data_IF_338166506774
#
_entry.id   IF_338166506774
#
_cell.length_a   1.000
_cell.length_b   1.000
_cell.length_c   1.000
_cell.angle_alpha   90.00
_cell.angle_beta   90.00
_cell.angle_gamma   90.00
#
_symmetry.space_group_name_H-M   'P 1'
#
loop_
_entity.id
_entity.type
_entity.pdbx_description
1 polymer ?
#
# COMPACT_ATOMS: atom_id res chain seq x y z
N UNK A 1 -55.25 -48.27 38.53
CA UNK A 1 -53.70 -48.52 38.40
C UNK A 1 -53.37 -49.28 37.39
N UNK A 2 -52.94 -48.44 36.20
CA UNK A 2 -51.08 -48.94 35.98
C UNK A 2 -50.66 -47.75 35.81
N UNK A 3 -49.36 -47.68 36.06
CA UNK A 3 -48.25 -46.66 36.01
C UNK A 3 -47.92 -45.97 34.23
N UNK A 4 -47.57 -44.55 34.66
CA UNK A 4 -47.21 -44.04 33.88
C UNK A 4 -45.91 -44.47 33.13
N UNK A 5 -45.51 -44.06 31.83
CA UNK A 5 -43.92 -44.51 31.15
C UNK A 5 -42.84 -43.55 31.83
N UNK A 6 -41.78 -43.76 31.72
CA UNK A 6 -40.74 -43.05 32.12
C UNK A 6 -40.48 -41.89 31.32
N UNK A 7 -40.04 -40.76 31.25
CA UNK A 7 -39.33 -40.02 30.38
C UNK A 7 -37.99 -40.72 30.10
N UNK A 8 -38.13 -40.75 28.51
CA UNK A 8 -36.46 -41.20 27.85
C UNK A 8 -35.85 -39.69 27.81
N UNK A 9 -35.03 -39.31 28.67
CA UNK A 9 -34.39 -38.26 28.46
C UNK A 9 -32.99 -38.79 27.56
N UNK A 10 -33.65 -38.48 25.68
CA UNK A 10 -32.70 -38.46 25.16
C UNK A 10 -31.73 -37.14 25.11
N UNK A 11 -30.42 -37.67 25.71
CA UNK A 11 -29.31 -37.26 25.52
C UNK A 11 -28.87 -37.06 24.39
N UNK A 12 -28.74 -35.72 23.58
CA UNK A 12 -27.99 -35.59 22.73
C UNK A 12 -26.26 -35.42 22.48
N UNK A 13 -25.93 -36.46 21.89
CA UNK A 13 -24.37 -36.30 22.13
C UNK A 13 -23.43 -36.06 21.10
N UNK A 14 -23.98 -34.56 20.20
CA UNK A 14 -23.77 -34.17 19.39
C UNK A 14 -22.50 -33.25 19.41
N UNK A 15 -21.46 -33.02 20.44
CA UNK A 15 -20.91 -32.07 20.82
C UNK A 15 -19.26 -33.29 20.57
N UNK A 16 -19.17 -34.44 19.87
CA UNK A 16 -17.87 -35.24 20.22
C UNK A 16 -17.68 -35.41 18.39
N UNK A 17 -18.39 -35.48 17.67
CA UNK A 17 -18.10 -35.81 16.33
C UNK A 17 -17.13 -34.59 15.46
N UNK A 18 -17.25 -33.38 16.18
CA UNK A 18 -16.69 -32.39 15.45
C UNK A 18 -14.55 -32.53 15.37
N UNK A 19 -14.50 -33.31 16.02
CA UNK A 19 -12.72 -33.27 16.41
C UNK A 19 -11.91 -33.91 14.77
N UNK A 20 -12.83 -34.89 14.78
CA UNK A 20 -12.37 -35.74 13.60
C UNK A 20 -12.21 -34.49 12.09
N UNK A 21 -13.66 -34.09 11.97
CA UNK A 21 -13.66 -32.83 10.98
C UNK A 21 -12.81 -31.60 11.03
N UNK A 22 -12.38 -31.07 12.23
CA UNK A 22 -10.94 -29.98 12.81
C UNK A 22 -10.31 -30.95 12.35
N UNK A 23 -9.52 -31.96 12.47
CA UNK A 23 -8.47 -32.54 12.31
C UNK A 23 -8.26 -32.48 10.45
N UNK A 24 -9.30 -33.39 10.22
CA UNK A 24 -9.56 -33.10 8.17
C UNK A 24 -9.08 -32.00 7.97
N UNK A 25 -9.54 -30.69 8.64
CA UNK A 25 -9.27 -29.53 8.10
C UNK A 25 -7.89 -28.78 8.21
N UNK A 26 -7.28 -29.66 9.54
CA UNK A 26 -6.05 -28.92 9.37
C UNK A 26 -4.73 -30.12 8.79
N UNK A 27 -5.48 -30.79 7.98
CA UNK A 27 -4.78 -31.82 7.26
C UNK A 27 -4.76 -31.43 5.87
N UNK A 28 -5.66 -30.80 5.29
CA UNK A 28 -6.21 -30.19 3.69
C UNK A 28 -6.46 -29.01 3.80
N UNK A 29 -5.33 -27.90 3.39
CA UNK A 29 -5.21 -26.88 3.71
C UNK A 29 -6.25 -26.18 2.24
N UNK A 30 -6.26 -26.46 1.65
CA UNK A 30 -7.28 -26.00 0.72
C UNK A 30 -8.39 -25.30 1.23
N UNK A 31 -9.29 -25.56 2.16
CA UNK A 31 -10.21 -24.46 2.59
C UNK A 31 -9.72 -23.19 3.48
N UNK A 32 -8.62 -23.11 4.05
CA UNK A 32 -8.62 -22.60 4.94
C UNK A 32 -7.30 -21.14 3.84
N UNK A 33 -7.03 -21.83 2.43
CA UNK A 33 -6.57 -21.02 1.19
C UNK A 33 -7.46 -19.74 0.70
N UNK A 34 -9.34 -20.74 0.71
CA UNK A 34 -9.87 -19.23 0.43
C UNK A 34 -10.54 -18.36 1.36
N UNK A 35 -10.34 -18.84 2.48
CA UNK A 35 -10.43 -18.15 3.62
C UNK A 35 -9.08 -16.47 3.52
N UNK A 36 -7.92 -17.16 3.71
CA UNK A 36 -7.11 -16.10 3.47
C UNK A 36 -6.88 -15.30 2.03
N UNK A 37 -7.60 -16.08 1.04
CA UNK A 37 -7.84 -15.25 -0.06
C UNK A 37 -8.51 -13.84 -0.26
N UNK A 38 -10.05 -14.37 0.45
CA UNK A 38 -10.73 -12.82 1.09
C UNK A 38 -10.10 -11.85 1.81
N UNK A 39 -9.36 -12.01 2.83
CA UNK A 39 -8.45 -11.35 3.59
C UNK A 39 -6.99 -10.56 3.18
N UNK A 40 -6.95 -9.37 2.33
CA UNK A 40 -5.59 -9.27 2.05
C UNK A 40 -6.26 -8.19 1.15
N UNK A 41 -6.81 -7.67 0.26
CA UNK A 41 -7.00 -6.63 -1.24
C UNK A 41 -6.58 -5.75 -1.02
N UNK A 42 -6.91 -4.91 0.61
CA UNK A 42 -6.64 -3.47 1.05
C UNK A 42 -4.97 -3.39 1.18
N UNK A 43 -4.85 -4.56 1.79
CA UNK A 43 -2.92 -4.69 2.33
C UNK A 43 -1.88 -4.91 0.99
N UNK A 44 -2.57 -5.87 0.08
CA UNK A 44 -1.94 -5.88 -1.26
C UNK A 44 -1.88 -4.37 -1.93
N UNK A 45 -3.16 -3.68 -2.12
CA UNK A 45 -3.55 -2.10 -2.39
C UNK A 45 -2.44 -1.34 -2.01
N UNK A 46 -2.21 -1.30 -0.64
CA UNK A 46 -1.29 -0.60 0.07
C UNK A 46 -0.26 -0.88 -0.24
N UNK A 47 0.55 -2.29 -0.16
CA UNK A 47 1.81 -1.98 -0.58
C UNK A 47 1.98 -1.92 -1.99
N UNK A 48 1.38 -2.07 -3.07
CA UNK A 48 1.25 -1.58 -4.70
C UNK A 48 1.94 -0.16 -4.28
N UNK A 49 0.64 0.22 -3.74
CA UNK A 49 1.25 1.79 -3.61
C UNK A 49 2.27 2.61 -2.86
N UNK A 50 2.75 1.70 -2.17
CA UNK A 50 4.10 2.11 -1.44
C UNK A 50 5.13 2.07 -2.07
N UNK A 51 5.25 0.68 -2.72
CA UNK A 51 6.70 0.34 -3.65
C UNK A 51 6.55 1.18 -4.98
N UNK A 52 5.28 1.21 -5.75
CA UNK A 52 5.07 1.73 -6.95
C UNK A 52 6.36 3.25 -6.97
N UNK A 53 6.86 2.69 -8.22
CA UNK A 53 7.94 4.17 -8.61
C UNK A 53 9.38 3.96 -7.64
N UNK A 54 9.46 3.11 -7.11
CA UNK A 54 10.48 2.86 -6.74
C UNK A 54 11.53 1.70 -7.23
N UNK A 55 12.75 2.25 -7.47
CA UNK A 55 13.82 1.62 -8.38
C UNK A 55 13.68 1.42 -9.78
N UNK A 56 15.28 0.92 -10.24
CA UNK A 56 15.31 1.49 -11.66
C UNK A 56 14.45 0.64 -13.14
N UNK A 57 13.81 -0.40 -12.24
CA UNK A 57 12.44 -0.54 -13.40
C UNK A 57 11.35 -0.52 -13.16
N UNK A 58 10.53 -0.48 -14.42
CA UNK A 58 9.07 -0.01 -13.90
C UNK A 58 8.07 -1.31 -13.21
N UNK A 59 8.71 -1.56 -12.73
CA UNK A 59 7.61 -2.89 -12.19
C UNK A 59 7.89 -2.83 -10.71
N UNK A 60 6.68 -2.91 -9.65
CA UNK A 60 6.87 -2.47 -8.35
C UNK A 60 6.82 -4.40 -7.76
N UNK A 61 8.22 -4.39 -6.98
CA UNK A 61 8.31 -5.69 -6.46
C UNK A 61 7.43 -6.13 -5.41
N UNK A 62 6.10 -6.43 -5.29
CA UNK A 62 5.34 -6.96 -4.11
C UNK A 62 5.06 -8.42 -4.30
N UNK A 63 5.28 -9.30 -3.47
CA UNK A 63 5.38 -10.45 -3.25
C UNK A 63 4.11 -11.29 -4.12
N UNK A 64 4.10 -12.48 -4.45
CA UNK A 64 2.61 -13.42 -4.31
C UNK A 64 2.25 -13.72 -3.10
N UNK A 65 0.96 -13.14 -2.85
CA UNK A 65 0.19 -13.91 -1.43
C UNK A 65 -1.50 -13.80 -2.08
N UNK A 66 -2.03 -14.36 -0.88
CA UNK A 66 -3.27 -14.60 -1.09
C UNK A 66 -4.37 -13.20 -1.64
N UNK A 67 -4.01 -12.33 -1.15
CA UNK A 67 -5.04 -10.96 -1.06
C UNK A 67 -4.83 -10.37 -2.66
N UNK A 68 -4.12 -11.41 -3.41
CA UNK A 68 -3.76 -10.79 -4.94
C UNK A 68 -5.32 -10.88 -5.81
N UNK A 69 -6.10 -11.58 -5.51
CA UNK A 69 -7.27 -12.36 -5.94
C UNK A 69 -8.34 -11.43 -5.54
N UNK A 70 -8.41 -10.72 -3.93
CA UNK A 70 -9.82 -10.11 -3.54
C UNK A 70 -9.05 -8.45 -4.36
N UNK A 71 -8.04 -8.22 -4.35
CA UNK A 71 -7.40 -7.01 -4.43
C UNK A 71 -7.67 -7.07 -6.13
N UNK A 72 -8.11 -8.28 -7.14
CA UNK A 72 -7.92 -8.01 -8.41
C UNK A 72 -9.43 -7.73 -8.83
N UNK A 73 -10.09 -8.48 -8.21
CA UNK A 73 -11.80 -7.43 -8.11
C UNK A 73 -11.99 -6.24 -7.59
N UNK A 74 -11.45 -5.90 -6.44
CA UNK A 74 -11.61 -4.40 -5.98
C UNK A 74 -10.95 -3.38 -7.08
N UNK A 75 -9.50 -3.68 -7.84
CA UNK A 75 -9.03 -3.25 -8.82
C UNK A 75 -10.34 -3.07 -10.23
N UNK A 76 -11.03 -4.13 -10.54
CA UNK A 76 -11.79 -4.18 -11.21
C UNK A 76 -12.70 -2.81 -11.27
N UNK A 77 -13.67 -2.92 -10.00
CA UNK A 77 -14.84 -2.36 -9.36
C UNK A 77 -14.16 -1.01 -9.43
N UNK A 78 -13.16 -0.66 -9.23
CA UNK A 78 -12.57 0.71 -8.96
C UNK A 78 -11.90 1.17 -10.15
N UNK A 79 -11.42 0.80 -11.10
CA UNK A 79 -11.41 0.93 -12.49
C UNK A 79 -12.67 1.44 -13.31
N UNK A 80 -13.70 0.63 -13.00
CA UNK A 80 -15.01 0.70 -13.69
C UNK A 80 -15.52 1.82 -12.65
N UNK A 81 -15.70 1.92 -11.47
CA UNK A 81 -16.58 3.28 -11.09
C UNK A 81 -15.47 4.36 -10.75
N UNK A 82 -14.80 4.80 -9.61
CA UNK A 82 -13.83 5.81 -9.92
C UNK A 82 -12.50 5.81 -10.71
N UNK A 83 -12.42 5.35 -11.41
CA UNK A 83 -11.20 5.40 -12.24
C UNK A 83 -9.59 5.63 -11.72
N UNK A 84 -9.47 4.68 -10.27
CA UNK A 84 -8.58 4.50 -9.43
C UNK A 84 -7.76 3.52 -8.99
N UNK A 85 -6.85 3.22 -8.72
CA UNK A 85 -5.93 2.21 -8.54
C UNK A 85 -5.24 2.78 -7.12
N UNK A 86 -5.23 3.47 -6.94
CA UNK A 86 -5.03 3.78 -5.32
C UNK A 86 -5.23 4.43 -4.79
N UNK A 87 -4.89 3.76 -3.31
CA UNK A 87 -6.04 4.17 -2.20
C UNK A 87 -6.20 5.50 -1.89
N UNK A 88 -7.35 5.91 -1.13
CA UNK A 88 -7.07 7.27 -0.63
C UNK A 88 -6.48 7.44 0.74
N UNK A 89 -6.10 8.85 1.02
CA UNK A 89 -4.83 9.07 2.03
C UNK A 89 -5.76 8.10 3.09
N UNK A 90 -3.99 7.39 3.81
CA UNK A 90 -4.15 7.07 4.76
C UNK A 90 -3.79 7.65 6.17
N UNK A 91 -3.97 9.20 5.99
CA UNK A 91 -3.58 9.87 7.04
C UNK A 91 -4.23 11.52 6.45
N UNK A 92 -5.91 11.36 7.04
CA UNK A 92 -6.40 12.37 6.67
C UNK A 92 -5.86 14.05 6.93
N UNK A 93 -5.20 15.11 5.90
CA UNK A 93 -4.80 16.13 6.01
C UNK A 93 -5.03 17.13 5.36
N UNK A 94 -4.99 18.31 5.72
CA UNK A 94 -5.11 19.40 5.13
C UNK A 94 -3.47 20.33 4.49
N UNK A 95 -3.73 20.81 3.15
CA UNK A 95 -2.84 21.46 2.68
C UNK A 95 -3.23 22.66 2.91
N UNK A 96 -2.24 23.52 2.91
CA UNK A 96 -2.49 25.18 3.50
C UNK A 96 -1.50 26.26 2.33
N UNK A 97 -1.99 26.80 1.38
CA UNK A 97 -0.94 27.92 0.70
C UNK A 97 -0.58 29.10 1.49
N UNK A 98 0.66 28.66 1.62
CA UNK A 98 0.94 30.20 2.71
C UNK A 98 1.06 31.23 1.94
N UNK A 99 1.18 31.52 0.17
CA UNK A 99 0.69 32.62 -0.04
C UNK A 99 -0.74 33.31 0.13
N UNK A 100 -1.57 32.63 -0.49
CA UNK A 100 -3.05 33.23 -0.35
C UNK A 100 -4.14 32.88 0.77
N UNK A 101 -3.26 31.56 1.25
CA UNK A 101 -4.06 30.65 2.78
C UNK A 101 -5.43 30.34 2.04
N UNK A 102 -5.28 29.82 0.80
CA UNK A 102 -6.18 28.66 0.37
C UNK A 102 -5.69 27.30 1.04
N UNK A 103 -7.03 26.99 1.79
CA UNK A 103 -6.67 25.37 2.28
C UNK A 103 -7.64 24.57 1.34
N UNK A 104 -7.04 23.25 1.57
CA UNK A 104 -7.75 21.56 0.47
C UNK A 104 -7.52 20.53 1.46
N UNK A 105 -8.56 20.07 1.20
CA UNK A 105 -8.62 18.57 1.81
C UNK A 105 -6.91 17.79 1.01
N UNK A 106 -6.40 17.23 1.39
CA UNK A 106 -5.36 16.16 0.90
C UNK A 106 -6.12 14.48 0.64
N UNK A 107 -6.13 14.73 -0.97
CA UNK A 107 -6.71 13.26 -1.34
C UNK A 107 -5.74 12.55 -1.84
N UNK A 108 -4.52 13.11 -1.76
CA UNK A 108 -3.26 12.41 -2.22
C UNK A 108 -2.54 11.50 -0.90
N UNK A 109 -2.46 10.02 -1.35
CA UNK A 109 -1.79 9.21 -1.00
C UNK A 109 -0.59 9.90 -0.23
N UNK A 110 0.00 9.76 -1.55
CA UNK A 110 1.52 10.30 -0.56
C UNK A 110 2.00 11.36 -0.16
N UNK A 111 0.89 12.82 -0.14
CA UNK A 111 1.36 13.34 0.71
C UNK A 111 0.50 12.96 1.97
N UNK A 112 -0.10 12.01 2.42
CA UNK A 112 -0.51 11.64 3.63
C UNK A 112 0.36 10.78 4.14
N UNK A 113 0.92 9.63 3.60
CA UNK A 113 2.17 9.07 4.03
C UNK A 113 3.21 10.02 4.35
N UNK A 114 3.86 11.49 4.00
CA UNK A 114 4.60 12.05 4.10
C UNK A 114 4.15 12.71 5.30
N UNK A 115 3.22 13.27 5.39
CA UNK A 115 2.61 13.14 6.75
C UNK A 115 2.55 12.38 8.17
N UNK A 116 2.00 11.20 7.85
CA UNK A 116 2.26 9.83 8.88
C UNK A 116 3.59 9.65 9.52
N UNK A 117 4.28 9.58 8.20
CA UNK A 117 5.71 9.02 8.78
C UNK A 117 6.64 10.14 8.83
N UNK A 118 6.32 11.39 9.12
CA UNK A 118 7.07 12.68 9.59
C UNK A 118 7.00 12.15 11.28
N UNK A 119 8.57 12.59 11.69
CA UNK A 119 8.95 12.49 12.94
C UNK A 119 9.23 13.37 13.34
N UNK A 120 8.53 14.49 13.72
CA UNK A 120 9.24 15.69 14.85
C UNK A 120 9.82 14.98 15.69
N UNK A 121 11.38 15.44 15.97
CA UNK A 121 12.24 15.23 17.23
C UNK A 121 11.91 16.29 17.98
N UNK A 122 10.80 16.93 18.39
CA UNK A 122 9.57 17.68 19.40
C UNK A 122 8.84 16.77 19.62
N UNK A 123 8.51 15.25 19.31
CA UNK A 123 6.99 14.96 20.09
C UNK A 123 7.24 14.79 21.33
N UNK A 124 8.12 14.60 22.01
CA UNK A 124 8.47 14.71 23.51
C UNK A 124 8.16 16.42 24.55
N UNK A 125 8.37 17.26 23.39
CA UNK A 125 8.08 18.60 24.03
C UNK A 125 6.67 18.74 23.47
N UNK A 126 5.00 17.82 24.66
CA UNK A 126 4.25 18.45 24.83
C UNK A 126 3.32 18.93 24.49
N UNK A 127 4.18 20.44 24.57
CA UNK A 127 3.46 21.92 24.39
C UNK A 127 3.88 22.99 23.43
N UNK A 128 2.61 23.46 22.52
CA UNK A 128 3.11 24.64 21.25
C UNK A 128 3.29 23.66 19.99
N UNK A 129 3.16 24.58 19.32
CA UNK A 129 3.05 24.04 17.30
C UNK A 129 4.67 23.83 17.25
N UNK A 130 4.77 22.83 16.37
CA UNK A 130 6.17 22.57 15.99
C UNK A 130 5.68 22.70 14.12
N UNK A 131 6.05 23.21 13.92
CA UNK A 131 6.84 23.72 12.31
C UNK A 131 8.21 23.14 11.87
N UNK A 132 7.89 22.29 11.46
CA UNK A 132 9.48 21.64 10.63
C UNK A 132 9.26 22.48 9.15
N UNK A 133 10.42 23.51 8.65
CA UNK A 133 10.49 23.51 7.14
C UNK A 133 11.55 22.76 6.25
N UNK A 134 10.98 22.02 5.17
CA UNK A 134 11.52 21.58 4.11
C UNK A 134 11.77 22.70 2.97
N UNK A 135 12.77 22.03 2.26
CA UNK A 135 12.87 22.99 0.73
C UNK A 135 12.86 21.41 -0.04
N UNK A 136 12.67 22.10 -1.07
CA UNK A 136 12.57 20.87 -2.55
C UNK A 136 14.04 21.02 -2.40
N UNK A 137 14.86 19.63 -2.92
CA UNK A 137 16.36 19.31 -3.60
C UNK A 137 16.70 19.85 -4.50
N UNK A 138 16.75 20.20 -5.51
CA UNK A 138 16.86 20.69 -6.93
C UNK A 138 17.67 20.05 -7.67
N UNK A 139 18.56 19.05 -6.97
CA UNK A 139 19.63 17.57 -7.77
C UNK A 139 18.75 16.29 -7.57
N UNK A 140 17.27 16.76 -7.16
CA UNK A 140 16.85 15.33 -7.52
C UNK A 140 15.18 15.74 -7.05
N UNK A 141 14.25 15.32 -8.48
CA UNK A 141 12.63 16.01 -8.79
C UNK A 141 12.27 14.70 -7.69
N UNK A 142 11.10 15.45 -7.17
CA UNK A 142 9.99 14.74 -6.64
C UNK A 142 9.27 14.06 -8.09
N UNK A 143 8.57 12.51 -7.38
CA UNK A 143 8.01 11.89 -8.00
C UNK A 143 9.12 10.52 -8.18
N UNK A 144 9.84 10.62 -7.78
CA UNK A 144 11.18 9.93 -8.22
C UNK A 144 11.42 8.68 -6.52
N UNK A 145 10.63 7.69 -6.28
CA UNK A 145 11.21 7.08 -5.02
C UNK A 145 12.59 6.85 -5.38
N UNK A 146 13.47 6.50 -3.85
CA UNK A 146 14.42 6.03 -3.85
C UNK A 146 14.45 4.44 -3.05
N UNK A 147 15.38 3.59 -3.94
CA UNK A 147 15.15 2.34 -2.77
C UNK A 147 15.50 2.47 -1.29
N UNK A 148 14.67 1.31 -0.53
CA UNK A 148 15.03 1.76 1.06
C UNK A 148 15.01 0.06 1.75
N UNK A 149 15.05 -0.22 2.58
CA UNK A 149 14.92 -1.83 3.51
C UNK A 149 13.75 -2.00 2.78
N UNK A 150 12.32 -1.43 3.02
CA UNK A 150 11.63 -1.90 2.16
C UNK A 150 11.16 -2.55 1.00
N UNK A 151 11.49 -1.67 0.11
CA UNK A 151 11.86 -2.24 -1.25
C UNK A 151 12.59 -3.42 -1.17
N UNK A 152 13.92 -3.68 -0.80
CA UNK A 152 15.03 -4.15 -0.60
C UNK A 152 14.44 -5.89 -0.26
N UNK A 153 13.89 -5.82 1.05
CA UNK A 153 12.91 -6.76 2.09
C UNK A 153 11.67 -7.67 0.78
N UNK A 154 11.42 -6.59 0.00
CA UNK A 154 10.18 -7.20 -1.13
C UNK A 154 10.83 -7.77 -2.03
N UNK A 155 12.10 -7.30 -2.69
CA UNK A 155 12.92 -7.94 -3.59
C UNK A 155 14.04 -9.31 -3.09
N UNK A 156 13.67 -9.41 -2.37
CA UNK A 156 14.43 -10.31 -1.67
C UNK A 156 13.31 -11.81 -1.60
N UNK A 157 12.18 -11.66 -0.93
CA UNK A 157 11.16 -12.77 -0.83
C UNK A 157 11.16 -12.96 -1.70
N UNK A 158 10.53 -12.19 -3.50
CA UNK A 158 10.45 -12.77 -4.06
C UNK A 158 11.38 -14.47 -4.53
N UNK A 159 12.58 -14.06 -4.79
CA UNK A 159 13.37 -15.46 -5.30
C UNK A 159 13.20 -16.38 -3.90
N UNK A 160 13.21 -16.11 -2.43
CA UNK A 160 12.58 -17.20 -1.13
C UNK A 160 11.39 -17.82 -1.91
N UNK A 161 10.68 -17.16 -2.24
CA UNK A 161 9.19 -17.91 -2.67
C UNK A 161 9.77 -18.74 -3.98
N UNK A 162 10.66 -18.75 -5.01
CA UNK A 162 10.97 -19.69 -5.87
C UNK A 162 11.77 -20.78 -5.15
N UNK A 163 12.47 -20.05 -4.32
CA UNK A 163 13.27 -21.13 -3.44
C UNK A 163 12.74 -22.46 -2.90
N UNK A 164 11.95 -21.96 -2.25
CA UNK A 164 10.70 -22.78 -1.27
C UNK A 164 9.99 -23.78 -2.41
N UNK A 165 9.71 -23.17 -3.63
CA UNK A 165 8.58 -23.60 -4.71
C UNK A 165 9.45 -25.24 -5.01
N UNK A 166 10.79 -24.86 -5.43
CA UNK A 166 11.43 -25.96 -5.99
C UNK A 166 11.87 -27.20 -4.96
N UNK A 167 11.48 -27.00 -3.94
CA UNK A 167 11.63 -28.16 -2.62
C UNK A 167 10.53 -29.45 -3.14
N UNK A 168 9.09 -29.06 -3.03
CA UNK A 168 8.70 -30.35 -3.72
C UNK A 168 8.93 -30.82 -4.89
N UNK A 169 9.52 -30.16 -6.34
CA UNK A 169 9.61 -30.73 -7.69
C UNK A 169 11.01 -31.61 -6.66
N UNK A 170 12.00 -31.21 -6.18
CA UNK A 170 12.63 -32.19 -5.90
C UNK A 170 12.78 -33.17 -5.31
N UNK A 171 11.86 -32.91 -4.23
CA UNK A 171 11.82 -34.46 -3.45
C UNK A 171 10.39 -35.49 -3.62
N UNK A 172 9.78 -34.69 -4.47
CA UNK A 172 8.24 -35.80 -4.64
C UNK A 172 8.23 -35.74 -6.34
N UNK A 173 9.12 -35.13 -7.03
CA UNK A 173 8.57 -34.75 -8.19
C UNK A 173 7.66 -33.94 -8.52
N UNK A 174 6.90 -33.45 -7.75
CA UNK A 174 6.03 -32.47 -7.94
C UNK A 174 6.15 -30.81 -8.04
N UNK A 175 6.33 -30.85 -9.67
CA UNK A 175 6.59 -29.29 -10.27
C UNK A 175 4.93 -28.20 -10.16
N UNK A 176 4.30 -28.54 -9.67
CA UNK A 176 2.89 -27.82 -9.60
C UNK A 176 3.24 -26.37 -8.78
N UNK A 177 3.66 -26.38 -8.02
CA UNK A 177 4.25 -26.02 -6.75
C UNK A 177 4.57 -24.42 -7.42
N UNK A 178 5.94 -25.14 -8.35
CA UNK A 178 6.56 -24.30 -8.44
C UNK A 178 6.00 -23.49 -9.95
N UNK A 179 5.32 -24.07 -10.72
CA UNK A 179 4.52 -23.82 -11.78
C UNK A 179 3.62 -22.55 -11.22
N UNK A 180 2.89 -22.81 -10.09
CA UNK A 180 1.79 -21.82 -9.77
C UNK A 180 2.64 -20.14 -8.73
N UNK A 181 3.65 -20.72 -8.19
CA UNK A 181 4.66 -19.79 -7.55
C UNK A 181 5.04 -19.04 -9.01
N UNK A 182 5.24 -19.26 -9.75
CA UNK A 182 5.97 -18.44 -10.92
C UNK A 182 5.17 -17.67 -11.46
N UNK A 183 3.72 -18.56 -11.90
CA UNK A 183 2.73 -17.53 -12.47
C UNK A 183 1.77 -16.52 -11.52
N UNK A 184 1.82 -16.78 -9.93
CA UNK A 184 1.34 -15.84 -9.17
C UNK A 184 2.82 -14.75 -8.97
N UNK A 185 3.49 -14.78 -9.23
CA UNK A 185 4.51 -13.87 -9.21
C UNK A 185 4.60 -13.21 -10.31
N UNK A 186 4.06 -13.73 -11.53
CA UNK A 186 4.90 -12.72 -12.94
C UNK A 186 3.15 -12.12 -13.07
N UNK A 187 1.78 -12.78 -11.93
CA UNK A 187 0.53 -12.18 -12.58
C UNK A 187 0.61 -11.04 -11.30
N UNK A 188 1.52 -10.64 -9.91
CA UNK A 188 1.60 -10.05 -9.39
C UNK A 188 2.52 -8.79 -9.91
N UNK A 189 3.90 -9.10 -10.82
CA UNK A 189 4.35 -8.26 -11.04
C UNK A 189 3.83 -7.57 -11.98
N UNK A 190 3.24 -8.41 -13.23
CA UNK A 190 2.25 -7.15 -14.17
C UNK A 190 1.20 -6.28 -13.55
N UNK A 191 0.47 -6.80 -12.62
CA UNK A 191 -0.87 -5.95 -11.85
C UNK A 191 -0.05 -4.63 -11.29
N UNK A 192 1.40 -4.82 -10.48
CA UNK A 192 2.03 -3.65 -10.20
C UNK A 192 2.73 -2.82 -11.22
N UNK A 193 3.06 -3.51 -12.54
CA UNK A 193 3.94 -2.61 -13.51
C UNK A 193 2.49 -1.76 -14.47
N UNK A 194 1.02 -2.10 -13.74
CA UNK A 194 0.18 -0.71 -14.42
C UNK A 194 1.08 0.81 -14.47
N UNK A 195 0.78 1.55 -15.77
CA UNK A 195 1.56 2.61 -15.64
C UNK A 195 0.56 3.45 -14.97
N UNK A 196 -0.97 3.34 -14.72
CA UNK A 196 -1.58 3.87 -13.36
C UNK A 196 -1.33 4.25 -12.75
N UNK A 197 -0.55 3.29 -11.32
CA UNK A 197 -0.47 3.32 -10.35
C UNK A 197 0.60 4.73 -10.37
N UNK A 198 1.55 4.84 -11.47
CA UNK A 198 2.98 5.89 -10.88
C UNK A 198 1.72 7.59 -11.25
N UNK A 199 1.40 7.30 -12.25
CA UNK A 199 0.51 8.42 -12.60
C UNK A 199 -0.59 9.00 -11.83
N UNK A 200 -1.53 8.04 -11.14
CA UNK A 200 -1.92 8.59 -10.43
C UNK A 200 -1.62 9.32 -9.28
N UNK A 201 -0.69 8.46 -8.46
CA UNK A 201 0.03 8.55 -7.57
C UNK A 201 0.95 10.22 -7.63
N UNK A 202 1.56 10.17 -8.89
CA UNK A 202 1.85 11.93 -8.78
C UNK A 202 1.07 12.90 -10.02
N UNK A 203 -0.04 12.03 -10.14
CA UNK A 203 -0.87 13.69 -10.64
C UNK A 203 -0.94 14.66 -10.59
N UNK A 204 -0.14 15.27 -10.99
CA UNK A 204 0.40 16.79 -10.51
C UNK A 204 1.10 17.62 -12.06
N UNK A 205 0.83 19.09 -11.96
CA UNK A 205 1.45 20.07 -12.61
C UNK A 205 2.95 19.98 -12.78
N UNK A 206 3.91 19.80 -13.31
CA UNK A 206 4.96 20.93 -12.92
C UNK A 206 5.43 21.90 -12.83
N UNK A 207 6.37 22.22 -11.41
CA UNK A 207 6.11 23.71 -10.93
C UNK A 207 6.85 24.53 -11.54
N UNK A 208 7.21 24.21 -13.00
CA UNK A 208 7.87 25.16 -13.77
C UNK A 208 7.02 25.28 -14.84
N UNK A 209 6.62 26.87 -15.32
CA UNK A 209 5.96 27.19 -16.10
C UNK A 209 6.09 27.17 -17.59
N UNK A 210 5.10 27.13 -18.69
CA UNK A 210 5.05 26.40 -19.44
C UNK A 210 6.41 28.28 -20.24
N UNK A 211 6.90 28.72 -19.68
CA UNK A 211 6.74 30.26 -20.22
C UNK A 211 8.37 30.37 -19.69
N UNK A 212 9.01 29.47 -19.58
CA UNK A 212 10.43 29.34 -18.74
C UNK A 212 10.52 30.25 -17.28
N UNK A 213 9.39 30.81 -16.67
CA UNK A 213 9.68 31.68 -15.67
C UNK A 213 9.48 30.85 -14.19
N UNK A 214 10.31 31.21 -13.54
CA UNK A 214 10.21 30.60 -11.91
C UNK A 214 9.46 30.62 -11.17
N UNK A 215 8.63 29.80 -10.78
CA UNK A 215 7.19 29.63 -9.44
C UNK A 215 7.88 29.17 -8.50
N UNK A 216 7.79 29.93 -7.49
CA UNK A 216 8.05 29.30 -6.16
C UNK A 216 6.99 29.06 -5.26
N UNK A 217 6.56 28.15 -5.07
CA UNK A 217 5.36 27.58 -3.64
C UNK A 217 5.32 27.43 -2.65
N UNK A 218 5.35 27.83 -1.62
CA UNK A 218 4.99 27.41 -0.30
C UNK A 218 3.65 26.87 0.39
N UNK A 219 3.82 25.53 0.88
CA UNK A 219 2.53 24.80 1.09
C UNK A 219 3.32 24.78 2.87
N UNK A 220 1.76 24.57 3.90
CA UNK A 220 1.61 23.83 4.82
C UNK A 220 0.78 22.86 5.02
N UNK A 221 1.09 21.86 5.61
CA UNK A 221 0.88 20.13 5.64
C UNK A 221 0.61 19.86 6.96
N UNK A 222 -0.87 19.61 7.38
CA UNK A 222 -0.83 19.11 8.85
C UNK A 222 -2.13 18.63 8.47
N UNK A 223 -2.17 17.77 10.14
CA UNK A 223 -4.07 17.09 10.14
C UNK A 223 -4.83 17.75 10.50
N UNK A 224 -4.71 18.97 10.89
CA UNK A 224 -5.35 19.82 11.15
C UNK A 224 -5.99 19.22 12.51
N UNK A 225 -7.79 19.47 13.31
CA UNK A 225 -7.91 19.17 14.50
C UNK A 225 -7.22 19.38 15.28
N UNK A 226 -6.80 20.69 15.50
CA UNK A 226 -5.58 20.73 16.93
C UNK A 226 -4.47 20.35 16.85
N UNK A 227 -3.98 19.31 15.44
CA UNK A 227 -2.43 18.63 15.76
C UNK A 227 -1.52 19.78 15.57
N UNK A 228 -0.25 19.40 16.92
CA UNK A 228 0.78 20.23 17.15
C UNK A 228 2.21 19.90 15.93
N UNK A 229 1.95 19.26 15.20
CA UNK A 229 2.65 19.11 14.15
C UNK A 229 2.33 19.76 12.69
N UNK A 230 3.21 20.43 11.93
CA UNK A 230 2.73 21.19 10.75
C UNK A 230 4.03 20.91 10.13
N UNK A 231 4.13 20.68 8.59
CA UNK A 231 5.52 20.37 7.83
C UNK A 231 5.00 21.50 6.51
N UNK A 232 6.13 22.12 6.80
CA UNK A 232 6.41 23.62 5.65
C UNK A 232 6.89 23.22 4.42
N UNK A 233 6.59 23.26 3.47
CA UNK A 233 7.52 22.97 1.81
C UNK A 233 7.74 24.00 1.35
N UNK A 234 8.57 24.37 1.09
CA UNK A 234 9.12 25.65 0.00
C UNK A 234 9.53 24.97 -1.13
N UNK A 235 9.25 24.99 -2.14
CA UNK A 235 9.29 24.13 -3.47
C UNK A 235 9.75 25.87 -4.47
N UNK A 236 10.51 25.84 -4.67
CA UNK A 236 11.66 26.84 -5.79
C UNK A 236 11.52 26.18 -7.13
N UNK A 237 10.88 26.35 -8.12
CA UNK A 237 10.86 26.08 -9.49
C UNK A 237 11.54 24.58 -9.92
N UNK A 238 11.36 23.38 -8.66
CA UNK A 238 11.71 22.21 -8.68
C UNK A 238 10.53 21.33 -8.31
N UNK A 239 10.52 20.36 -9.48
CA UNK A 239 9.88 19.29 -8.94
C UNK A 239 8.10 19.58 -9.84
N UNK A 240 7.10 18.96 -8.41
CA UNK A 240 5.45 19.10 -8.82
C UNK A 240 4.67 19.92 -7.97
N UNK A 241 3.76 20.80 -8.39
CA UNK A 241 2.78 21.30 -7.62
C UNK A 241 2.24 20.23 -6.50
N UNK A 242 3.13 20.83 -5.17
CA UNK A 242 2.29 19.80 -4.29
C UNK A 242 0.59 20.12 -4.05
N UNK A 243 -0.23 21.44 -4.55
CA UNK A 243 -1.24 21.35 -4.37
C UNK A 243 -2.41 21.05 -5.39
N UNK A 244 -1.65 20.46 -6.61
CA UNK A 244 -2.53 19.82 -7.82
C UNK A 244 -2.60 18.87 -7.22
N UNK A 245 -1.27 17.99 -6.49
CA UNK A 245 -0.86 16.35 -5.86
C UNK A 245 -2.27 16.82 -5.04
N UNK A 246 -2.38 17.17 -3.95
CA UNK A 246 -3.27 17.58 -3.20
C UNK A 246 -5.01 17.30 -3.15
N UNK A 247 -4.85 17.78 -4.41
CA UNK A 247 -6.23 17.47 -5.11
C UNK A 247 -6.56 16.42 -5.44
N UNK A 248 -5.77 15.49 -5.63
CA UNK A 248 -6.41 14.17 -5.88
C UNK A 248 -6.96 14.02 -7.42
N UNK A 249 -6.35 14.44 -8.59
CA UNK A 249 -7.19 14.61 -9.81
C UNK A 249 -7.17 12.61 -10.54
N UNK A 250 -8.05 12.90 -10.86
CA UNK A 250 -8.86 11.97 -11.52
C UNK A 250 -7.87 11.75 -12.86
N UNK A 251 -7.48 10.22 -12.98
CA UNK A 251 -6.71 9.97 -14.40
C UNK A 251 -7.39 8.51 -14.78
N UNK A 252 -8.11 8.85 -15.40
CA UNK A 252 -9.15 7.52 -16.15
C UNK A 252 -8.36 7.05 -17.78
N UNK A 253 -8.19 5.93 -17.24
CA UNK A 253 -7.67 5.03 -18.31
C UNK A 253 -8.39 3.93 -18.88
N UNK A 254 -9.28 3.74 -20.18
CA UNK A 254 -10.02 2.45 -20.96
C UNK A 254 -9.09 1.19 -20.64
N UNK A 255 -7.56 1.60 -21.20
CA UNK A 255 -6.54 0.37 -21.26
C UNK A 255 -6.90 0.17 -19.94
N UNK A 256 -6.65 0.55 -18.73
CA UNK A 256 -6.44 -0.20 -17.32
C UNK A 256 -7.48 -0.67 -16.91
N UNK A 257 -8.54 -0.33 -17.37
CA UNK A 257 -10.33 -1.01 -17.51
C UNK A 257 -9.84 -2.10 -18.03
N UNK A 258 -9.40 -2.50 -19.24
CA UNK A 258 -9.29 -3.56 -19.99
C UNK A 258 -8.42 -4.70 -19.39
N UNK A 259 -7.06 -4.52 -18.84
CA UNK A 259 -6.25 -4.95 -18.55
C UNK A 259 -6.48 -5.27 -17.03
N UNK A 260 -6.84 -4.49 -16.29
CA UNK A 260 -8.03 -4.85 -14.81
C UNK A 260 -8.62 -6.04 -15.17
N UNK A 261 -9.46 -5.70 -15.59
CA UNK A 261 -10.62 -7.29 -15.99
C UNK A 261 -9.69 -8.52 -16.70
N UNK A 262 -8.61 -8.20 -17.30
CA UNK A 262 -7.98 -9.59 -18.22
C UNK A 262 -7.42 -10.12 -16.54
N UNK A 263 -6.68 -9.34 -16.13
CA UNK A 263 -5.86 -9.74 -14.78
C UNK A 263 -7.07 -10.51 -13.56
N UNK A 264 -8.00 -9.67 -13.65
CA UNK A 264 -9.00 -10.15 -12.61
C UNK A 264 -9.20 -12.07 -13.15
N UNK A 265 -9.44 -12.07 -14.60
CA UNK A 265 -9.58 -13.14 -14.80
C UNK A 265 -9.07 -14.30 -15.20
N UNK A 266 -7.37 -14.01 -15.10
CA UNK A 266 -6.50 -14.85 -14.83
C UNK A 266 -6.14 -14.78 -13.06
N UNK A 267 -6.57 -13.95 -12.91
CA UNK A 267 -6.16 -14.39 -10.75
C UNK A 267 -7.38 -15.04 -10.32
N UNK A 268 -8.44 -15.06 -11.29
CA UNK A 268 -9.67 -16.48 -10.91
C UNK A 268 -8.77 -17.60 -11.08
N UNK A 269 -8.52 -17.89 -12.79
CA UNK A 269 -7.76 -18.63 -13.18
C UNK A 269 -6.84 -19.57 -12.38
N UNK A 270 -6.02 -19.13 -11.46
CA UNK A 270 -4.54 -19.17 -10.76
C UNK A 270 -5.35 -19.78 -9.35
N UNK A 271 -6.53 -19.10 -9.35
CA UNK A 271 -6.93 -19.60 -7.91
C UNK A 271 -7.69 -21.11 -7.93
N UNK A 272 -7.82 -21.10 -9.00
CA UNK A 272 -8.81 -22.22 -9.56
C UNK A 272 -8.00 -23.90 -9.44
N UNK A 273 -7.11 -23.12 -10.41
CA UNK A 273 -5.77 -24.22 -10.37
C UNK A 273 -4.77 -24.62 -8.95
N UNK A 274 -4.24 -23.51 -8.19
CA UNK A 274 -4.38 -23.43 -6.76
C UNK A 274 -5.28 -24.52 -5.81
N UNK A 275 -6.32 -24.32 -5.76
CA UNK A 275 -7.63 -24.64 -5.21
C UNK A 275 -8.06 -26.46 -5.63
N UNK A 276 -7.39 -26.68 -6.35
CA UNK A 276 -7.33 -28.10 -7.41
C UNK A 276 -6.27 -28.92 -6.74
N UNK A 277 -5.06 -28.31 -6.21
CA UNK A 277 -3.69 -29.06 -5.12
C UNK A 277 -4.02 -29.89 -4.66
N UNK A 278 -3.63 -31.38 -4.58
CA UNK A 278 -4.07 -32.51 -3.39
C UNK A 278 -3.31 -32.84 -3.20
N UNK A 279 -1.70 -32.48 -3.27
CA UNK A 279 -0.69 -32.70 -2.41
C UNK A 279 0.16 -31.78 -2.07
N UNK A 280 0.73 -31.49 -1.17
CA UNK A 280 2.38 -30.76 -0.74
C UNK A 280 1.52 -29.57 -0.71
N UNK A 281 0.43 -29.29 -0.38
CA UNK A 281 -0.52 -27.86 -0.71
C UNK A 281 0.19 -26.71 0.79
N UNK A 282 1.08 -27.67 1.55
CA UNK A 282 1.44 -26.97 2.69
C UNK A 282 2.51 -25.96 2.36
N UNK A 283 2.75 -26.00 1.20
CA UNK A 283 4.15 -25.06 0.43
C UNK A 283 3.48 -24.03 -0.18
N UNK A 284 2.77 -24.58 -0.80
CA UNK A 284 1.58 -22.81 -1.35
C UNK A 284 1.11 -21.88 -0.26
N UNK A 285 0.72 -22.84 0.92
CA UNK A 285 0.20 -22.18 1.98
C UNK A 285 1.23 -20.99 2.66
N UNK A 286 3.00 -22.01 2.81
CA UNK A 286 4.00 -21.42 3.37
C UNK A 286 4.50 -20.15 2.64
N UNK A 287 4.50 -20.31 1.41
CA UNK A 287 4.59 -19.34 0.30
C UNK A 287 3.83 -17.78 0.13
N UNK A 288 2.64 -17.88 0.09
CA UNK A 288 1.64 -17.05 0.09
C UNK A 288 1.22 -16.25 1.62
N UNK A 289 1.83 -17.20 3.00
CA UNK A 289 1.71 -16.48 4.04
C UNK A 289 2.96 -15.99 4.21
N UNK A 290 4.23 -15.96 3.66
CA UNK A 290 5.36 -15.46 3.45
C UNK A 290 5.34 -14.02 2.80
N UNK A 291 4.77 -14.26 1.47
CA UNK A 291 4.26 -12.72 0.91
C UNK A 291 3.45 -11.83 1.40
N UNK A 292 2.51 -12.60 2.28
CA UNK A 292 1.44 -11.83 3.10
C UNK A 292 2.37 -10.87 4.19
N UNK A 293 3.43 -11.89 4.88
CA UNK A 293 3.63 -10.90 6.03
C UNK A 293 4.79 -9.89 5.34
N UNK A 294 5.00 -10.11 4.51
CA UNK A 294 6.04 -9.00 3.32
C UNK A 294 4.82 -8.09 3.09
N UNK A 295 3.75 -8.15 2.44
CA UNK A 295 2.98 -6.98 2.31
C UNK A 295 2.40 -6.33 3.52
N UNK A 296 2.21 -6.57 4.77
CA UNK A 296 1.68 -6.38 5.61
C UNK A 296 3.23 -5.35 6.12
N UNK A 297 4.34 -5.96 5.80
CA UNK A 297 5.15 -4.79 6.19
C UNK A 297 5.24 -3.61 5.33
N UNK A 298 5.38 -3.94 3.62
CA UNK A 298 5.13 -2.79 2.55
C UNK A 298 4.14 -1.70 2.94
N UNK A 299 3.12 -2.36 3.11
CA UNK A 299 1.77 -1.66 3.19
C UNK A 299 2.04 -0.63 4.65
N UNK A 300 2.80 -1.21 5.73
CA UNK A 300 2.25 -0.30 6.94
C UNK A 300 3.75 0.18 7.29
N UNK A 301 4.88 -0.23 6.67
CA UNK A 301 6.12 0.41 7.51
C UNK A 301 5.91 1.58 7.20
N UNK A 302 7.10 2.64 8.04
CA UNK A 302 7.27 4.21 7.54
C UNK A 302 8.25 4.17 6.92
N UNK A 303 8.60 4.60 5.97
CA UNK A 303 9.90 5.00 4.91
C UNK A 303 10.36 6.25 5.15
N UNK A 304 11.36 6.76 4.67
CA UNK A 304 12.24 7.95 4.51
C UNK A 304 11.70 9.13 3.33
N UNK A 305 11.48 10.27 3.52
CA UNK A 305 10.92 11.01 2.45
C UNK A 305 11.41 10.71 1.22
N UNK A 306 12.54 10.68 1.30
CA UNK A 306 13.50 9.98 0.02
C UNK A 306 12.24 9.03 -0.45
N UNK A 307 12.47 7.84 0.03
CA UNK A 307 11.94 6.88 -0.16
C UNK A 307 10.37 6.63 -0.52
N UNK A 308 9.83 7.93 0.05
CA UNK A 308 7.95 7.94 -0.56
C UNK A 308 8.36 8.98 -1.85
N UNK A 309 9.59 9.37 -2.51
CA UNK A 309 9.47 10.15 -3.47
C UNK A 309 9.49 11.57 -3.15
N UNK A 310 9.43 11.59 -2.26
CA UNK A 310 9.97 13.44 -1.61
C UNK A 310 11.32 13.79 -1.56
N UNK A 311 12.48 14.27 -2.25
CA UNK A 311 13.58 14.78 -2.31
C UNK A 311 13.63 16.26 -1.26
N UNK A 312 13.09 16.36 -0.22
CA UNK A 312 13.35 17.53 0.90
C UNK A 312 14.68 17.45 1.73
N UNK A 313 15.17 18.91 1.93
CA UNK A 313 16.17 19.10 2.51
C UNK A 313 15.33 19.94 3.49
N UNK A 314 15.61 19.61 5.08
CA UNK A 314 15.22 20.32 6.18
C UNK A 314 16.32 21.24 6.24
N UNK A 315 15.65 22.68 6.46
CA UNK A 315 16.00 23.98 6.80
C UNK A 315 16.88 24.50 7.99
N UNK A 316 15.10 24.37 8.60
CA UNK A 316 14.91 24.60 9.89
C UNK A 316 13.95 23.62 10.73
N UNK A 317 13.67 24.11 12.18
CA UNK A 317 12.56 23.24 12.99
C UNK A 317 12.05 24.71 13.78
N UNK A 318 10.96 25.08 13.82
CA UNK A 318 10.12 25.91 15.07
C UNK A 318 9.51 25.90 15.57
N UNK A 319 9.81 25.67 16.82
CA UNK A 319 8.97 25.10 17.81
C UNK A 319 7.99 26.41 18.99
N UNK A 320 7.02 26.58 19.12
CA UNK A 320 6.63 27.86 20.07
C UNK A 320 5.20 27.50 20.69
N UNK A 321 4.93 27.88 22.00
CA UNK A 321 3.81 28.14 22.40
C UNK A 321 2.26 28.89 21.69
N UNK A 322 2.98 29.98 20.99
CA UNK A 322 2.10 30.62 19.72
C UNK A 322 3.07 30.90 18.98
N UNK A 323 2.95 29.66 17.67
CA UNK A 323 4.09 30.01 16.25
C UNK A 323 3.40 31.06 15.45
N UNK A 324 2.53 31.53 15.96
CA UNK A 324 1.82 33.01 15.35
C UNK A 324 2.72 34.70 15.42
N UNK A 325 3.48 34.17 16.06
CA UNK A 325 4.14 35.23 16.55
C UNK A 325 5.51 35.06 16.02
N UNK A 326 6.15 34.10 15.75
CA UNK A 326 7.65 33.78 15.41
C UNK A 326 8.05 33.20 13.87
N UNK A 327 7.05 33.67 13.31
CA UNK A 327 7.43 33.63 11.77
C UNK A 327 7.82 34.83 11.11
N UNK A 328 9.09 35.63 11.62
CA UNK A 328 9.41 36.70 10.85
C UNK A 328 9.72 36.65 9.62
N UNK A 329 9.05 37.81 8.60
CA UNK A 329 10.19 38.01 7.53
C UNK A 329 9.92 37.06 6.40
N UNK A 330 9.96 36.39 5.60
CA UNK A 330 10.13 36.13 4.75
C UNK A 330 9.71 36.30 2.97
N UNK A 331 8.93 37.56 3.04
CA UNK A 331 8.16 38.71 2.09
C UNK A 331 9.49 39.60 1.38
N UNK A 332 10.21 38.63 1.54
CA UNK A 332 11.07 39.40 -0.09
C UNK A 332 11.11 38.04 -1.13
#
# INVERSE_FOLDING_TARGET
MPLLPAEQFVSHPQHLSQFPAVKSQWQNPGDILSILMLVGGDIVQRAVAQLTGSGPFFVTPVAFSFGWVAYSINAVLSSVGTGRLMPDTDCPSILINAKNGYTRQNQSWALGRLLRDHQSNYDHLQRGLTASLYRTSPSKQTGRPTPDWVYYCSVAVIPLQISISIIPGVLYDDWAILSITVAGIALALATGALPQWRTEKWAARPLVSRDGQRKREVISLTRGNGSKDVIVIVSDSTGLRLEDLAAGRDVHSSFTVTITCILAILWIAHLLTMAGLRNHAWYSLAIGALGMVQNVIAAGARRSQGALGFHLERTSVIHGDKVLIRLPLWRA
#
